data_IF_921888546789
#
_entry.id   IF_921888546789
#
_cell.length_a   1.000
_cell.length_b   1.000
_cell.length_c   1.000
_cell.angle_alpha   90.00
_cell.angle_beta   90.00
_cell.angle_gamma   90.00
#
_symmetry.space_group_name_H-M   'P 1'
#
loop_
_entity.id
_entity.type
_entity.pdbx_description
1 polymer ?
#
# COMPACT_ATOMS: atom_id res chain seq x y z
N UNK A 1 3.57 -14.24 -2.32
CA UNK A 1 1.91 -14.15 -2.35
C UNK A 1 1.68 -13.39 -3.32
N UNK A 2 0.54 -13.59 -4.14
CA UNK A 2 0.09 -12.66 -5.38
C UNK A 2 -1.00 -11.94 -4.65
N UNK A 3 -0.94 -10.67 -5.72
CA UNK A 3 -1.81 -9.44 -5.06
C UNK A 3 -3.15 -9.90 -5.23
N UNK A 4 -4.29 -10.75 -5.66
CA UNK A 4 -5.15 -11.43 -5.98
C UNK A 4 -5.30 -12.07 -4.40
N UNK A 5 -4.06 -12.92 -3.78
CA UNK A 5 -4.53 -13.78 -2.78
C UNK A 5 -4.11 -12.64 -1.54
N UNK A 6 -3.73 -11.87 -1.45
CA UNK A 6 -3.68 -10.35 -0.62
C UNK A 6 -5.15 -10.14 -0.37
N UNK A 7 -5.10 -9.27 -1.27
CA UNK A 7 -6.91 -8.80 -1.71
C UNK A 7 -8.00 -9.57 -1.02
N UNK A 8 -7.89 -10.37 -1.40
CA UNK A 8 -8.76 -12.14 -0.53
C UNK A 8 -8.71 -12.52 1.01
N UNK A 9 -7.95 -11.95 1.11
CA UNK A 9 -7.43 -12.30 2.71
C UNK A 9 -7.78 -10.79 3.85
N UNK A 10 -7.56 -10.01 3.31
CA UNK A 10 -7.17 -8.07 3.99
C UNK A 10 -8.93 -7.24 3.03
N UNK A 11 -9.52 -7.82 2.29
CA UNK A 11 -10.68 -6.84 1.13
C UNK A 11 -9.93 -5.75 0.67
N UNK A 12 -10.29 -4.81 0.78
CA UNK A 12 -9.91 -3.70 -0.05
C UNK A 12 -8.91 -2.64 0.48
N UNK A 13 -7.64 -2.61 -0.13
CA UNK A 13 -6.72 -1.58 0.57
C UNK A 13 -7.39 -0.43 0.78
N UNK A 14 -6.72 -0.03 2.05
CA UNK A 14 -6.59 1.52 2.91
C UNK A 14 -6.38 2.33 1.67
N UNK A 15 -4.99 2.12 1.47
CA UNK A 15 -4.26 3.09 0.41
C UNK A 15 -3.74 2.28 -0.60
N UNK A 16 -3.97 2.86 -1.37
CA UNK A 16 -3.66 2.45 -2.90
C UNK A 16 -2.49 3.57 -3.51
N UNK A 17 -1.42 2.36 -4.12
CA UNK A 17 -0.35 3.61 -4.81
C UNK A 17 0.32 2.73 -6.49
N UNK A 18 -0.52 3.41 -7.02
CA UNK A 18 -0.09 3.20 -8.71
C UNK A 18 1.69 2.84 -8.53
N UNK A 19 1.94 1.59 -9.60
CA UNK A 19 3.30 1.18 -9.66
C UNK A 19 3.83 3.03 -10.31
N UNK A 20 5.19 2.99 -10.26
CA UNK A 20 5.70 4.30 -11.12
C UNK A 20 7.03 3.67 -11.57
N UNK A 21 7.43 4.18 -12.55
CA UNK A 21 8.78 3.79 -13.20
C UNK A 21 9.56 5.12 -12.89
N UNK A 22 10.90 5.55 -12.22
CA UNK A 22 11.54 6.61 -11.83
C UNK A 22 12.78 6.18 -12.18
N UNK A 23 13.15 6.98 -13.97
CA UNK A 23 14.43 6.85 -14.32
C UNK A 23 14.28 5.19 -14.79
N UNK A 24 15.05 4.28 -14.30
CA UNK A 24 15.23 3.23 -14.80
C UNK A 24 14.68 2.11 -14.02
N UNK A 25 14.46 2.68 -12.53
CA UNK A 25 13.60 1.79 -11.88
C UNK A 25 11.99 1.77 -11.37
N UNK A 26 11.98 0.43 -11.66
CA UNK A 26 10.43 0.03 -11.50
C UNK A 26 10.23 0.29 -9.95
N UNK A 27 9.28 1.27 -9.44
CA UNK A 27 8.42 0.53 -8.18
C UNK A 27 7.02 0.35 -8.44
N UNK A 28 6.91 -0.98 -8.18
CA UNK A 28 5.81 -1.29 -8.20
C UNK A 28 4.35 -0.96 -7.41
N UNK A 29 3.26 -1.63 -7.40
CA UNK A 29 2.41 -0.93 -6.50
C UNK A 29 2.03 -1.11 -5.26
N UNK A 30 1.77 -0.26 -4.03
CA UNK A 30 1.99 -0.51 -2.75
C UNK A 30 0.42 -0.39 -2.56
N UNK A 31 0.31 -1.28 -1.55
CA UNK A 31 -1.31 -1.37 -0.99
C UNK A 31 -1.01 -1.41 0.76
N UNK A 32 -1.79 -0.92 1.01
CA UNK A 32 -2.08 -0.78 2.60
C UNK A 32 -3.06 -1.29 3.34
N UNK A 33 -3.26 -2.17 3.87
CA UNK A 33 -4.53 -2.56 4.77
C UNK A 33 -3.89 -2.80 6.56
N UNK A 34 -5.35 -2.08 7.16
CA UNK A 34 -4.82 -2.66 8.59
C UNK A 34 -5.17 -3.98 8.86
N UNK A 35 -4.31 -4.42 10.04
CA UNK A 35 -4.09 -5.50 10.19
C UNK A 35 -5.83 -6.38 11.14
N UNK A 36 -6.20 -6.92 11.24
CA UNK A 36 -7.39 -8.24 11.85
C UNK A 36 -6.79 -7.61 13.44
N UNK A 37 -8.12 -7.92 14.10
CA UNK A 37 -7.85 -7.50 15.78
C UNK A 37 -7.17 -9.24 16.04
N UNK A 38 -5.78 -8.77 17.03
CA UNK A 38 -6.10 -7.37 18.04
C UNK A 38 -5.48 -6.71 17.41
N UNK A 39 -4.50 -6.54 16.73
CA UNK A 39 -3.54 -5.83 15.97
C UNK A 39 -4.23 -4.35 14.79
N UNK A 40 -5.33 -4.23 15.30
CA UNK A 40 -6.12 -2.92 14.45
C UNK A 40 -5.05 -2.05 14.34
N UNK A 41 -3.91 -1.32 15.42
CA UNK A 41 -3.22 -0.12 15.07
C UNK A 41 -2.40 -0.61 14.53
N UNK A 42 -2.32 -1.50 12.86
CA UNK A 42 -0.92 -1.88 12.66
C UNK A 42 -1.59 -2.02 11.38
N UNK A 43 -0.76 -1.18 10.32
CA UNK A 43 -0.91 -1.23 9.23
C UNK A 43 0.35 -1.85 8.23
N UNK A 44 -0.44 -2.71 7.64
CA UNK A 44 1.06 -3.79 6.91
C UNK A 44 0.77 -3.36 5.28
N UNK A 45 2.02 -2.70 4.63
CA UNK A 45 2.18 -1.92 3.34
C UNK A 45 2.94 -3.29 2.46
N UNK A 46 1.97 -3.60 1.40
CA UNK A 46 2.66 -4.84 0.56
C UNK A 46 3.13 -3.94 -0.44
N UNK A 47 4.81 -4.23 -0.95
CA UNK A 47 4.79 -3.76 -2.20
C UNK A 47 5.07 -4.62 -2.98
N UNK A 48 4.87 -4.53 -4.61
CA UNK A 48 4.65 -5.62 -5.60
C UNK A 48 6.04 -5.51 -6.54
N UNK A 49 6.65 -6.46 -7.07
CA UNK A 49 7.10 -5.98 -7.88
C UNK A 49 6.33 -6.02 -9.51
N UNK A 50 7.10 -6.45 -10.34
CA UNK A 50 6.30 -6.10 -11.74
C UNK A 50 5.26 -7.13 -12.08
N UNK A 51 5.36 -8.31 -11.52
CA UNK A 51 4.42 -9.37 -12.10
C UNK A 51 3.52 -9.67 -10.51
N UNK A 52 3.03 -8.80 -10.21
CA UNK A 52 2.18 -8.66 -8.92
C UNK A 52 2.81 -9.62 -7.92
N UNK A 53 3.87 -10.12 -7.92
CA UNK A 53 4.29 -10.46 -6.30
C UNK A 53 4.35 -10.04 -5.31
N UNK A 54 4.36 -10.26 -3.95
CA UNK A 54 4.41 -9.52 -2.87
C UNK A 54 5.76 -9.75 -2.61
N UNK A 55 7.02 -8.65 -3.06
CA UNK A 55 8.27 -8.16 -3.11
C UNK A 55 8.72 -7.75 -1.25
N UNK A 56 7.82 -7.11 -1.08
CA UNK A 56 8.27 -6.54 0.51
C UNK A 56 6.97 -5.96 1.33
N UNK A 57 7.15 -6.64 2.60
CA UNK A 57 6.16 -6.12 3.46
C UNK A 57 6.68 -5.34 4.83
N UNK A 58 6.01 -3.86 4.60
CA UNK A 58 6.11 -2.80 5.93
C UNK A 58 5.24 -2.63 6.96
N UNK A 59 5.71 -2.35 8.21
CA UNK A 59 4.35 -2.34 9.38
C UNK A 59 4.78 -0.79 9.43
N UNK A 60 3.42 -0.23 9.29
CA UNK A 60 3.36 1.42 10.36
C UNK A 60 2.40 0.98 11.31
N UNK A 61 2.62 2.14 12.42
CA UNK A 61 1.11 2.47 13.06
C UNK A 61 0.50 2.88 12.22
N UNK A 62 -1.08 3.13 12.64
CA UNK A 62 -2.11 3.22 12.07
C UNK A 62 -2.62 4.85 12.03
N UNK A 63 -1.99 5.38 12.91
CA UNK A 63 -1.55 7.13 12.48
C UNK A 63 -0.64 6.77 11.16
N UNK A 64 0.54 6.79 11.07
CA UNK A 64 1.50 6.95 9.88
C UNK A 64 0.54 6.91 8.99
N UNK A 65 -0.02 5.55 8.93
CA UNK A 65 -0.84 5.30 7.47
C UNK A 65 -1.97 6.13 7.03
N UNK A 66 -2.64 6.62 8.46
CA UNK A 66 -3.62 8.09 7.96
C UNK A 66 -3.16 9.04 7.83
N UNK A 67 -1.80 9.27 8.07
CA UNK A 67 -0.85 10.66 7.47
C UNK A 67 -0.78 10.29 5.99
N UNK A 68 -0.04 9.43 5.47
CA UNK A 68 0.66 8.98 4.49
C UNK A 68 -0.53 9.00 3.65
N UNK A 69 -1.95 8.97 3.42
CA UNK A 69 -3.10 8.45 3.06
C UNK A 69 -3.34 10.32 2.46
N UNK A 70 -3.87 11.18 3.85
CA UNK A 70 -3.66 12.53 3.31
C UNK A 70 -2.57 13.38 2.72
N UNK A 71 -1.89 12.61 2.70
CA UNK A 71 -0.70 13.56 1.79
C UNK A 71 -0.57 12.92 0.63
N UNK A 72 -1.35 11.80 0.33
CA UNK A 72 -1.26 11.51 -0.82
C UNK A 72 -2.51 12.13 -1.62
N UNK A 73 -3.72 12.29 -0.83
CA UNK A 73 -4.55 12.39 -1.52
C UNK A 73 -4.28 14.49 -2.00
N UNK A 74 -4.06 14.84 -1.03
CA UNK A 74 -3.52 16.31 -1.69
C UNK A 74 -2.40 16.29 -2.62
N UNK A 75 -1.64 15.65 -2.79
CA UNK A 75 -0.93 15.58 -4.08
C UNK A 75 -1.93 15.19 -4.98
N UNK A 76 -2.86 14.00 -5.57
CA UNK A 76 -3.87 13.79 -6.18
C UNK A 76 -4.79 15.19 -6.75
N UNK A 77 -4.66 15.75 -5.35
CA UNK A 77 -6.05 17.31 -6.48
C UNK A 77 -5.10 18.32 -6.36
N UNK A 78 -3.93 18.17 -5.79
CA UNK A 78 -2.82 19.65 -6.70
C UNK A 78 -2.02 19.28 -7.63
N UNK A 79 -2.76 18.06 -8.38
CA UNK A 79 -2.45 18.22 -9.60
C UNK A 79 -3.55 18.35 -10.74
N UNK A 80 -4.74 18.49 -10.21
CA UNK A 80 -5.87 19.12 -11.35
C UNK A 80 -5.24 20.38 -11.47
#
# INVERSE_FOLDING_TARGET
>A
MTQPWVRARFGLPMIYVDAKVVMTLYRGVKEFYPLLAPDQNIVASFSYNKDFFVESVTFYPLERAKEIQVALEKKRLGRK
#
